data_IF_325619014300
#
_entry.id   IF_325619014300
#
_cell.length_a   1.000
_cell.length_b   1.000
_cell.length_c   1.000
_cell.angle_alpha   90.00
_cell.angle_beta   90.00
_cell.angle_gamma   90.00
#
_symmetry.space_group_name_H-M   'P 1'
#
loop_
_entity.id
_entity.type
_entity.pdbx_description
1 polymer ?
#
# COMPACT_ATOMS: atom_id res chain seq x y z
N UNK A 1 -66.76 -58.44 19.35
CA UNK A 1 -68.17 -57.88 18.68
C UNK A 1 -68.22 -56.56 18.31
N UNK A 2 -68.88 -56.21 17.17
CA UNK A 2 -68.86 -55.03 16.60
C UNK A 2 -69.10 -53.58 17.37
N UNK A 3 -68.84 -52.68 17.22
CA UNK A 3 -68.69 -51.37 15.87
C UNK A 3 -68.54 -50.02 16.73
N UNK A 4 -67.45 -49.34 15.98
CA UNK A 4 -68.05 -47.86 15.56
C UNK A 4 -68.51 -46.72 16.71
N UNK A 5 -68.10 -45.70 16.62
CA UNK A 5 -68.49 -44.30 16.01
C UNK A 5 -67.48 -43.12 15.84
N UNK A 6 -67.06 -42.56 15.20
CA UNK A 6 -66.69 -41.28 15.08
C UNK A 6 -67.51 -40.20 15.21
N UNK A 7 -66.94 -39.00 15.75
CA UNK A 7 -66.88 -37.96 14.81
C UNK A 7 -65.80 -37.10 15.23
N UNK A 8 -65.51 -36.18 14.11
CA UNK A 8 -64.90 -34.81 13.83
C UNK A 8 -65.30 -33.95 14.04
N UNK A 9 -65.39 -32.31 13.40
CA UNK A 9 -64.34 -31.55 13.71
C UNK A 9 -63.81 -30.80 14.62
N UNK A 10 -62.58 -30.41 14.71
CA UNK A 10 -62.51 -28.82 14.85
C UNK A 10 -61.10 -28.78 14.20
N UNK A 11 -61.26 -27.36 13.50
CA UNK A 11 -60.34 -26.50 12.80
C UNK A 11 -59.39 -26.47 13.15
N UNK A 12 -58.18 -26.78 12.88
CA UNK A 12 -56.58 -26.18 13.20
C UNK A 12 -56.49 -24.75 11.88
N UNK A 13 -56.91 -23.77 12.45
CA UNK A 13 -56.06 -22.10 11.06
C UNK A 13 -54.98 -22.74 11.14
N UNK A 14 -54.38 -23.10 9.74
CA UNK A 14 -53.05 -23.26 9.09
C UNK A 14 -53.10 -21.50 8.79
N UNK A 15 -52.17 -20.97 9.27
CA UNK A 15 -52.05 -19.54 9.58
C UNK A 15 -50.59 -19.44 8.06
N UNK A 16 -51.11 -18.86 6.86
CA UNK A 16 -49.70 -19.35 5.63
C UNK A 16 -48.49 -18.79 6.20
N UNK A 17 -47.62 -19.51 5.96
CA UNK A 17 -46.31 -18.99 6.00
C UNK A 17 -45.63 -18.61 4.64
N UNK A 18 -45.90 -17.41 5.27
CA UNK A 18 -45.19 -16.56 3.88
C UNK A 18 -44.20 -16.88 3.17
N UNK A 19 -43.80 -17.70 2.05
CA UNK A 19 -42.96 -17.85 1.42
C UNK A 19 -41.97 -16.71 0.66
N UNK A 20 -40.55 -16.81 1.82
CA UNK A 20 -39.72 -15.59 1.58
C UNK A 20 -39.48 -16.24 0.47
N UNK A 21 -39.39 -15.60 -0.78
CA UNK A 21 -39.08 -15.37 -1.90
C UNK A 21 -37.85 -15.09 -2.18
N UNK A 22 -36.55 -16.22 -2.37
CA UNK A 22 -35.68 -15.79 -2.28
C UNK A 22 -35.27 -15.35 -3.38
N UNK A 23 -35.72 -13.97 -4.00
CA UNK A 23 -35.42 -13.19 -4.94
C UNK A 23 -34.06 -13.01 -4.74
N UNK A 24 -33.31 -13.41 -6.25
CA UNK A 24 -31.70 -13.44 -6.16
C UNK A 24 -31.72 -11.74 -5.69
N UNK A 25 -30.75 -11.56 -4.77
CA UNK A 25 -30.06 -10.48 -4.73
C UNK A 25 -28.86 -10.77 -5.60
N UNK A 26 -29.00 -10.06 -6.68
CA UNK A 26 -28.30 -9.87 -7.82
C UNK A 26 -27.31 -8.34 -6.88
N UNK A 27 -26.48 -8.86 -6.52
CA UNK A 27 -25.41 -7.89 -5.84
C UNK A 27 -25.25 -6.93 -6.81
N UNK A 28 -25.76 -6.07 -6.93
CA UNK A 28 -24.76 -4.68 -7.83
C UNK A 28 -23.72 -4.86 -6.64
N UNK A 29 -22.86 -5.20 -7.28
CA UNK A 29 -21.09 -4.92 -6.87
C UNK A 29 -20.92 -3.54 -7.94
N UNK A 30 -21.40 -2.75 -7.20
CA UNK A 30 -21.50 -1.18 -7.91
C UNK A 30 -19.58 -1.12 -7.37
N UNK A 31 -18.70 -0.90 -8.93
CA UNK A 31 -17.47 -0.67 -9.03
C UNK A 31 -16.98 0.39 -7.97
N UNK A 32 -17.81 1.15 -7.32
CA UNK A 32 -17.68 2.55 -6.59
C UNK A 32 -17.14 1.78 -4.46
N UNK A 33 -17.46 0.77 -4.64
CA UNK A 33 -16.84 0.82 -2.85
C UNK A 33 -15.70 0.05 -2.67
N UNK A 34 -14.94 -0.28 -3.76
CA UNK A 34 -13.51 -0.63 -3.68
C UNK A 34 -12.41 0.69 -3.60
N UNK A 35 -12.39 1.69 -4.37
CA UNK A 35 -11.71 2.98 -4.86
C UNK A 35 -11.66 3.45 -3.24
N UNK A 36 -13.09 3.68 -2.68
CA UNK A 36 -13.16 4.52 -0.89
C UNK A 36 -12.67 3.56 0.09
N UNK A 37 -12.73 2.29 -0.25
CA UNK A 37 -12.28 1.68 1.07
C UNK A 37 -11.08 1.70 1.34
N UNK A 38 -9.92 1.29 0.08
CA UNK A 38 -8.85 1.49 -0.05
C UNK A 38 -8.36 3.26 0.18
N UNK A 39 -8.96 3.92 -0.23
CA UNK A 39 -8.43 5.36 -0.26
C UNK A 39 -8.84 5.63 1.49
N UNK A 40 -10.09 4.82 2.59
CA UNK A 40 -9.89 5.18 3.38
C UNK A 40 -8.46 4.86 4.82
N UNK A 41 -8.63 3.33 4.30
CA UNK A 41 -7.37 2.33 4.52
C UNK A 41 -5.73 3.31 4.50
N UNK A 42 -5.65 4.05 3.39
CA UNK A 42 -4.63 4.69 3.11
C UNK A 42 -4.85 6.01 3.75
N UNK A 43 -5.83 6.40 4.21
CA UNK A 43 -5.87 8.08 5.61
C UNK A 43 -5.59 7.40 6.77
N UNK A 44 -6.33 6.06 7.18
CA UNK A 44 -6.06 5.54 8.74
C UNK A 44 -4.72 5.37 8.92
N UNK A 45 -3.71 4.84 7.56
CA UNK A 45 -2.75 3.93 7.58
C UNK A 45 -1.70 5.28 7.94
N UNK A 46 -1.97 6.50 7.16
CA UNK A 46 -0.85 7.47 7.37
C UNK A 46 -0.97 8.54 8.32
N UNK A 47 -2.04 8.62 8.67
CA UNK A 47 -2.70 9.36 10.19
C UNK A 47 -1.53 8.10 11.63
N UNK A 48 -1.86 6.82 11.54
CA UNK A 48 -1.40 6.11 12.65
C UNK A 48 0.22 6.21 12.44
N UNK A 49 1.16 6.52 10.87
CA UNK A 49 2.54 6.75 11.14
C UNK A 49 3.09 7.92 11.45
N UNK A 50 2.07 9.24 10.96
CA UNK A 50 2.53 10.29 11.83
C UNK A 50 2.44 10.15 13.60
N UNK A 51 1.07 9.33 13.96
CA UNK A 51 1.55 9.44 15.42
C UNK A 51 2.35 8.34 15.90
N UNK A 52 2.99 7.39 15.60
CA UNK A 52 3.95 6.60 16.35
C UNK A 52 5.34 7.65 15.49
N UNK A 53 5.89 8.38 14.73
CA UNK A 53 6.34 9.13 14.38
C UNK A 53 6.66 9.92 15.35
N UNK A 54 5.42 10.50 15.78
CA UNK A 54 5.88 11.87 16.53
C UNK A 54 6.07 11.40 18.21
N UNK A 55 5.57 10.39 18.01
CA UNK A 55 5.81 9.24 19.74
C UNK A 55 7.30 9.13 19.86
N UNK A 56 7.96 8.54 18.58
CA UNK A 56 9.50 8.41 18.61
C UNK A 56 10.07 9.47 18.99
N UNK A 57 10.24 10.08 18.10
CA UNK A 57 10.65 12.08 18.61
C UNK A 57 10.78 12.89 19.81
N UNK A 58 9.01 12.57 20.46
CA UNK A 58 8.65 13.03 22.04
C UNK A 58 9.47 11.68 23.21
N UNK A 59 9.82 11.25 22.63
CA UNK A 59 10.55 9.92 23.79
C UNK A 59 11.90 9.90 23.97
N UNK A 60 12.14 10.99 25.21
CA UNK A 60 14.08 11.31 25.46
C UNK A 60 13.88 10.22 26.42
N UNK A 61 15.16 9.90 26.30
CA UNK A 61 16.04 9.54 27.46
C UNK A 61 16.48 7.83 27.04
N UNK A 62 17.42 7.55 28.24
CA UNK A 62 18.20 6.12 27.55
C UNK A 62 16.94 4.56 27.81
N UNK A 63 16.70 5.04 28.89
CA UNK A 63 15.61 3.72 29.35
C UNK A 63 13.83 3.66 27.96
N UNK A 64 13.67 4.76 27.40
CA UNK A 64 12.60 4.84 26.14
C UNK A 64 13.06 4.29 24.94
N UNK A 65 14.98 4.14 24.76
CA UNK A 65 15.22 3.51 23.62
C UNK A 65 14.10 2.72 22.92
N UNK A 66 14.38 1.31 23.41
CA UNK A 66 13.40 0.10 23.02
C UNK A 66 12.26 0.76 22.54
N UNK A 67 11.18 1.74 23.44
CA UNK A 67 10.07 1.94 22.71
C UNK A 67 10.14 3.03 21.49
N UNK A 68 11.29 3.67 21.58
CA UNK A 68 11.24 4.40 20.21
C UNK A 68 11.65 3.32 19.51
N UNK A 69 12.26 2.29 19.16
CA UNK A 69 12.44 1.74 17.78
C UNK A 69 11.39 0.79 17.55
N UNK A 70 10.53 0.17 18.48
CA UNK A 70 9.08 0.14 18.42
C UNK A 70 8.27 1.25 17.51
N UNK A 71 8.34 2.35 18.72
CA UNK A 71 7.34 3.46 17.38
C UNK A 71 7.82 3.72 16.06
N UNK A 72 9.35 3.48 15.70
CA UNK A 72 9.83 3.76 14.86
C UNK A 72 9.05 2.49 13.32
N UNK A 73 9.04 1.70 14.57
CA UNK A 73 8.93 0.05 12.92
C UNK A 73 7.49 -0.08 13.01
N UNK A 74 6.56 0.24 13.78
CA UNK A 74 5.46 0.66 13.87
C UNK A 74 4.74 1.97 12.74
N UNK A 75 5.86 2.92 12.65
CA UNK A 75 5.20 3.82 11.68
C UNK A 75 6.02 3.81 10.34
N UNK A 76 6.90 2.87 10.54
CA UNK A 76 7.57 2.42 9.09
C UNK A 76 6.00 1.01 8.52
N UNK A 77 5.82 0.17 9.36
CA UNK A 77 4.80 -0.57 8.87
C UNK A 77 3.64 -0.23 8.33
N UNK A 78 2.82 1.00 9.41
CA UNK A 78 1.91 1.60 8.77
C UNK A 78 2.24 2.86 7.41
N UNK A 79 3.24 3.49 7.01
CA UNK A 79 3.73 3.81 6.18
C UNK A 79 3.79 3.47 4.98
N UNK A 80 4.31 1.91 5.10
CA UNK A 80 3.87 0.47 4.07
C UNK A 80 2.47 0.76 3.79
N UNK A 81 1.97 0.44 4.66
CA UNK A 81 0.69 0.05 4.40
C UNK A 81 0.20 0.98 3.51
N UNK A 82 0.08 2.05 3.93
CA UNK A 82 -0.18 3.62 3.33
C UNK A 82 -0.04 3.40 1.79
N UNK A 83 1.18 3.54 1.89
CA UNK A 83 1.60 3.53 0.15
C UNK A 83 0.70 2.35 -0.67
N UNK A 84 0.58 0.96 -0.29
CA UNK A 84 0.32 0.07 -0.64
C UNK A 84 -1.33 0.53 -1.10
N UNK A 85 -2.25 0.90 0.04
CA UNK A 85 -3.25 1.63 -0.03
C UNK A 85 -3.57 2.19 -0.46
N UNK A 86 -2.74 3.23 -0.84
CA UNK A 86 -2.85 4.45 -1.62
C UNK A 86 -3.09 3.88 -3.74
N UNK A 87 -2.18 3.20 -3.72
CA UNK A 87 -1.77 2.23 -4.61
C UNK A 87 -2.79 1.39 -5.58
N UNK A 88 -3.59 0.62 -5.01
CA UNK A 88 -4.85 0.24 -4.73
C UNK A 88 -6.44 0.89 -5.08
N UNK A 89 -6.40 1.88 -4.20
CA UNK A 89 -7.27 3.02 -4.40
C UNK A 89 -7.22 4.11 -5.70
N UNK A 90 -5.89 3.82 -6.46
CA UNK A 90 -5.78 4.58 -7.74
C UNK A 90 -5.92 3.47 -8.60
N UNK A 91 -5.72 2.38 -8.38
CA UNK A 91 -6.03 0.91 -9.41
C UNK A 91 -7.22 1.29 -9.52
N UNK A 92 -8.41 1.22 -9.06
CA UNK A 92 -9.70 1.34 -8.25
C UNK A 92 -10.32 2.51 -8.97
N UNK A 93 -9.87 3.54 -9.92
CA UNK A 93 -10.09 4.77 -10.45
C UNK A 93 -10.04 6.06 -9.31
N UNK A 94 -9.57 6.00 -8.03
CA UNK A 94 -8.97 7.41 -7.54
C UNK A 94 -7.96 8.01 -8.07
N UNK A 95 -8.40 8.96 -8.16
CA UNK A 95 -7.13 10.72 -8.43
C UNK A 95 -6.28 10.94 -7.29
N UNK A 96 -5.29 10.71 -7.28
CA UNK A 96 -3.89 11.48 -6.90
C UNK A 96 -3.42 12.55 -7.24
N UNK A 97 -2.94 14.02 -6.89
CA UNK A 97 -2.17 14.60 -7.01
C UNK A 97 -0.45 14.29 -7.32
N UNK A 98 -0.37 13.57 -6.13
CA UNK A 98 0.96 12.95 -5.90
C UNK A 98 0.90 11.84 -5.01
N UNK A 99 1.73 10.72 -5.21
CA UNK A 99 1.50 9.16 -4.30
C UNK A 99 2.61 9.80 -3.36
N UNK A 100 2.53 9.10 -1.96
CA UNK A 100 3.54 8.74 -0.89
C UNK A 100 4.67 8.13 -1.19
N UNK A 101 5.90 8.93 -0.79
CA UNK A 101 7.30 8.40 -1.04
C UNK A 101 7.56 8.79 0.40
N UNK A 102 7.99 7.36 1.15
CA UNK A 102 8.59 7.22 2.54
C UNK A 102 9.98 6.88 2.76
N UNK A 103 10.39 6.90 1.65
CA UNK A 103 11.92 6.69 1.42
C UNK A 103 12.74 7.13 2.21
N UNK A 104 12.90 8.11 2.11
CA UNK A 104 13.51 9.35 3.16
C UNK A 104 13.41 8.52 5.01
N UNK A 105 11.84 8.26 5.03
CA UNK A 105 11.92 7.91 6.51
C UNK A 105 12.45 6.46 6.97
N UNK A 106 12.25 5.44 5.34
CA UNK A 106 12.81 4.60 5.70
C UNK A 106 14.14 4.50 6.06
N UNK A 107 15.14 5.13 5.34
CA UNK A 107 16.49 5.48 5.50
C UNK A 107 16.80 5.76 6.69
N UNK A 108 15.92 6.83 7.74
CA UNK A 108 16.10 7.37 8.65
C UNK A 108 16.31 6.61 9.62
N UNK A 109 15.33 5.27 9.72
CA UNK A 109 15.07 4.11 10.59
C UNK A 109 16.28 3.28 10.83
N UNK A 110 17.08 2.86 9.64
CA UNK A 110 18.16 1.92 9.77
C UNK A 110 19.19 2.43 11.11
N UNK A 111 19.09 3.97 10.94
CA UNK A 111 20.62 4.58 12.00
C UNK A 111 20.20 3.85 13.84
N UNK A 112 18.55 3.83 13.52
CA UNK A 112 18.29 3.75 15.05
C UNK A 112 18.00 1.93 14.69
N UNK A 113 18.29 1.15 13.66
CA UNK A 113 18.36 -0.60 13.93
C UNK A 113 19.61 -1.33 14.07
N UNK A 114 21.04 -0.19 13.46
CA UNK A 114 21.98 -0.59 14.24
C UNK A 114 22.81 -1.65 14.61
N UNK A 115 21.94 -2.15 15.87
CA UNK A 115 22.27 -2.82 16.97
C UNK A 115 21.25 -4.00 17.03
N UNK A 116 20.15 -3.89 16.10
CA UNK A 116 19.29 -4.94 16.52
C UNK A 116 19.48 -6.27 15.50
N UNK A 117 18.61 -7.66 16.16
CA UNK A 117 18.65 -8.87 15.76
C UNK A 117 18.75 -8.65 13.87
N UNK A 118 19.69 -9.63 13.20
CA UNK A 118 19.62 -9.02 12.02
C UNK A 118 18.30 -9.30 10.87
N UNK A 119 17.70 -10.69 11.26
CA UNK A 119 16.50 -11.06 10.91
C UNK A 119 15.40 -10.36 11.02
N UNK A 120 15.37 -8.77 11.61
CA UNK A 120 14.44 -8.31 11.83
C UNK A 120 14.56 -6.84 10.96
N UNK A 121 16.13 -6.91 10.80
CA UNK A 121 16.51 -5.43 10.11
C UNK A 121 16.20 -6.62 8.56
N UNK A 122 16.66 -7.36 8.16
CA UNK A 122 16.63 -8.24 7.11
C UNK A 122 14.84 -7.89 6.77
N UNK A 123 13.89 -8.55 7.25
CA UNK A 123 12.56 -8.28 6.74
C UNK A 123 11.87 -6.91 6.82
N UNK A 124 12.29 -5.60 7.52
CA UNK A 124 12.05 -4.06 7.43
C UNK A 124 13.21 -4.04 5.66
N UNK A 125 14.25 -4.16 5.25
CA UNK A 125 14.77 -3.97 4.24
C UNK A 125 14.25 -4.96 3.12
N UNK A 126 13.51 -6.06 3.66
CA UNK A 126 12.14 -6.55 2.26
C UNK A 126 11.21 -5.29 1.99
N UNK A 127 10.62 -5.19 3.13
CA UNK A 127 9.65 -4.61 3.16
C UNK A 127 9.70 -3.20 2.84
N UNK A 128 10.68 -2.70 3.12
CA UNK A 128 11.35 -1.18 2.59
C UNK A 128 11.05 -1.32 0.67
N UNK A 129 12.22 -2.35 0.42
CA UNK A 129 12.33 -2.93 -1.11
C UNK A 129 10.91 -2.87 -2.24
N UNK A 130 10.64 -3.31 -1.61
CA UNK A 130 9.06 -4.11 -2.40
C UNK A 130 8.33 -2.80 -1.98
N UNK A 131 8.15 -1.94 -0.75
CA UNK A 131 7.15 -0.78 -0.84
C UNK A 131 8.07 0.16 -2.05
N UNK A 132 9.11 0.74 -1.73
CA UNK A 132 9.53 1.95 -2.82
C UNK A 132 9.73 1.06 -4.08
N UNK A 133 9.61 -0.51 -4.46
CA UNK A 133 9.74 -0.89 -5.83
C UNK A 133 8.25 -0.41 -6.44
N UNK A 134 7.21 -0.46 -5.13
CA UNK A 134 5.76 0.10 -5.92
C UNK A 134 5.64 1.32 -6.18
N UNK A 135 6.51 2.51 -5.55
CA UNK A 135 5.85 4.13 -5.65
C UNK A 135 7.10 4.28 -6.86
N UNK A 136 8.34 3.74 -6.97
CA UNK A 136 8.89 4.25 -8.94
C UNK A 136 8.43 3.37 -9.67
N UNK A 137 7.61 2.17 -9.48
CA UNK A 137 7.08 1.62 -10.82
C UNK A 137 6.22 2.58 -11.39
N UNK A 138 5.24 2.97 -10.53
CA UNK A 138 4.26 3.96 -10.48
C UNK A 138 4.73 5.06 -10.98
N UNK A 139 6.15 5.83 -10.43
CA UNK A 139 6.18 6.59 -11.19
C UNK A 139 6.78 6.96 -12.36
N UNK A 140 7.51 5.09 -12.73
CA UNK A 140 7.74 5.38 -14.37
C UNK A 140 6.73 5.03 -15.37
N UNK A 141 5.69 4.77 -14.77
CA UNK A 141 3.75 4.67 -15.20
C UNK A 141 3.69 6.03 -15.80
N UNK A 142 3.38 6.56 -14.76
CA UNK A 142 3.16 7.87 -14.81
C UNK A 142 3.86 9.09 -15.80
N UNK A 143 5.56 8.68 -15.62
CA UNK A 143 6.64 9.61 -16.70
C UNK A 143 6.33 8.78 -18.03
N UNK A 144 5.78 7.72 -18.21
CA UNK A 144 5.80 7.22 -19.64
C UNK A 144 4.12 7.58 -20.34
N UNK A 145 3.41 8.06 -19.60
CA UNK A 145 2.18 8.65 -20.28
C UNK A 145 2.08 10.16 -20.48
N UNK A 146 3.08 10.51 -19.54
CA UNK A 146 3.55 12.12 -20.24
C UNK A 146 4.04 12.43 -21.04
N UNK A 147 4.92 11.51 -21.57
CA UNK A 147 5.68 11.41 -22.87
C UNK A 147 4.68 11.09 -23.89
N UNK A 148 3.12 10.31 -24.08
CA UNK A 148 2.37 10.23 -24.51
C UNK A 148 1.41 11.17 -24.75
N UNK A 149 1.04 12.01 -24.00
CA UNK A 149 0.70 13.06 -23.79
C UNK A 149 0.97 14.42 -24.42
N UNK A 150 2.34 14.59 -24.06
CA UNK A 150 3.00 15.32 -24.56
C UNK A 150 3.00 15.54 -26.33
N UNK A 151 3.66 13.84 -26.74
CA UNK A 151 3.38 13.66 -27.95
C UNK A 151 2.06 13.98 -29.03
N UNK A 152 0.77 13.53 -28.13
CA UNK A 152 -0.05 13.75 -28.81
C UNK A 152 -0.27 15.24 -28.34
N UNK A 153 -0.69 16.53 -27.33
CA UNK A 153 -0.22 18.11 -27.84
C UNK A 153 0.41 18.76 -28.91
N UNK A 154 1.68 17.70 -28.97
CA UNK A 154 2.68 18.36 -29.88
C UNK A 154 2.30 18.02 -31.39
N UNK A 155 1.58 16.93 -31.68
CA UNK A 155 1.06 16.75 -32.89
C UNK A 155 -0.56 17.30 -33.04
N UNK A 156 -1.06 17.58 -32.14
CA UNK A 156 -2.19 18.42 -32.41
C UNK A 156 -1.87 20.18 -32.42
N UNK A 157 -0.79 20.78 -31.70
CA UNK A 157 -0.43 22.09 -32.33
C UNK A 157 -0.27 22.46 -33.30
N UNK A 158 0.88 21.38 -33.61
CA UNK A 158 1.88 21.24 -34.98
C UNK A 158 0.50 21.36 -36.34
N UNK A 159 -0.55 20.95 -35.84
CA UNK A 159 -1.59 21.22 -36.81
C UNK A 159 -2.82 22.49 -37.25
N UNK A 160 -2.35 23.03 -35.89
CA UNK A 160 -2.96 24.12 -35.79
C UNK A 160 -2.33 25.17 -36.06
N UNK A 161 -1.42 25.32 -35.81
CA UNK A 161 -0.27 26.48 -36.65
C UNK A 161 1.06 25.70 -37.27
N UNK A 162 1.21 26.08 -38.09
CA UNK A 162 2.63 25.48 -38.81
C UNK A 162 3.44 26.44 -38.89
N UNK A 163 3.42 27.89 -38.62
CA UNK A 163 3.80 28.95 -39.04
C UNK A 163 5.12 29.15 -37.24
N UNK A 164 4.71 28.53 -36.27
CA UNK A 164 5.29 28.36 -35.12
C UNK A 164 6.24 26.98 -35.04
N UNK A 165 6.26 26.41 -35.77
CA UNK A 165 6.73 25.14 -35.58
C UNK A 165 8.29 24.53 -35.00
N UNK A 166 9.42 25.69 -34.99
CA UNK A 166 10.21 25.70 -34.51
C UNK A 166 10.08 25.65 -32.84
N UNK A 167 9.61 26.73 -32.40
CA UNK A 167 8.64 26.90 -30.94
C UNK A 167 8.40 26.05 -30.48
N UNK A 168 7.02 25.31 -31.08
CA UNK A 168 6.55 23.82 -31.33
C UNK A 168 7.85 22.72 -30.41
N UNK A 169 8.82 22.63 -31.58
CA UNK A 169 9.64 21.41 -31.49
C UNK A 169 10.24 21.75 -30.10
N UNK A 170 10.99 23.31 -29.79
CA UNK A 170 12.38 23.41 -28.80
C UNK A 170 11.02 22.92 -27.43
N UNK A 171 9.79 23.68 -27.54
CA UNK A 171 9.21 23.37 -25.81
C UNK A 171 8.69 21.79 -26.02
N UNK A 172 8.50 21.28 -27.32
CA UNK A 172 8.17 19.81 -27.05
C UNK A 172 9.25 18.95 -26.37
N UNK A 173 11.02 18.95 -27.00
CA UNK A 173 11.64 18.60 -26.39
C UNK A 173 12.57 18.74 -25.36
N UNK A 174 11.79 20.17 -24.83
CA UNK A 174 12.16 20.52 -23.55
C UNK A 174 12.01 19.58 -22.36
N UNK A 175 10.20 19.58 -23.37
CA UNK A 175 9.57 18.25 -22.17
C UNK A 175 10.13 17.15 -22.45
N UNK A 176 10.16 16.18 -23.30
CA UNK A 176 10.69 14.57 -23.40
C UNK A 176 11.77 14.71 -22.59
N UNK A 177 13.12 15.43 -22.38
CA UNK A 177 14.17 15.70 -21.95
C UNK A 177 13.92 15.15 -20.41
N UNK A 178 13.26 16.46 -19.99
CA UNK A 178 12.79 16.50 -18.56
C UNK A 178 12.36 15.14 -18.20
N UNK A 179 11.33 15.03 -18.92
CA UNK A 179 10.73 13.49 -18.08
C UNK A 179 11.86 12.29 -18.70
N UNK A 180 12.63 11.96 -19.42
CA UNK A 180 13.26 11.05 -19.55
C UNK A 180 14.45 11.28 -18.41
N UNK A 181 15.03 12.51 -18.31
CA UNK A 181 15.54 12.01 -16.88
C UNK A 181 15.03 12.03 -15.46
N UNK A 182 13.43 12.05 -15.42
CA UNK A 182 12.53 11.31 -14.30
C UNK A 182 13.17 10.10 -14.52
N UNK A 183 12.57 9.17 -15.97
CA UNK A 183 12.73 7.63 -16.17
C UNK A 183 13.72 6.83 -15.81
N UNK A 184 14.91 8.15 -16.57
CA UNK A 184 16.32 7.60 -16.12
C UNK A 184 16.52 7.28 -14.07
N UNK A 185 16.32 8.45 -13.80
CA UNK A 185 16.08 8.51 -12.30
C UNK A 185 15.21 7.21 -11.02
N UNK A 186 14.39 7.27 -12.01
CA UNK A 186 13.62 6.07 -11.43
C UNK A 186 13.85 4.35 -11.70
N UNK A 187 15.23 4.37 -12.68
CA UNK A 187 15.62 3.31 -13.21
C UNK A 187 16.27 3.03 -11.99
N UNK A 188 17.28 4.11 -11.87
CA UNK A 188 18.49 3.60 -10.84
C UNK A 188 18.27 3.92 -9.51
N UNK A 189 16.57 4.04 -9.02
CA UNK A 189 15.97 3.81 -8.10
C UNK A 189 15.93 2.78 -7.76
N UNK A 190 14.76 1.58 -9.01
CA UNK A 190 14.65 0.46 -8.70
C UNK A 190 15.96 -0.33 -8.68
N UNK A 191 17.42 -0.02 -9.43
CA UNK A 191 18.57 -0.83 -9.10
C UNK A 191 18.85 -0.93 -7.73
N UNK A 192 18.73 0.27 -7.06
CA UNK A 192 19.15 0.37 -5.87
C UNK A 192 18.20 -0.52 -4.91
N UNK A 193 17.20 -0.72 -5.19
CA UNK A 193 16.12 -1.51 -4.52
C UNK A 193 16.89 -3.08 -4.68
N UNK A 194 17.14 -3.22 -5.54
CA UNK A 194 17.67 -4.72 -5.92
C UNK A 194 18.59 -5.21 -4.94
N UNK A 195 19.81 -4.19 -4.71
CA UNK A 195 20.75 -4.01 -4.00
C UNK A 195 20.33 -4.17 -2.56
N UNK A 196 19.18 -3.63 -2.35
CA UNK A 196 18.50 -3.41 -0.36
C UNK A 196 17.75 -5.17 -0.52
N UNK A 197 17.49 -5.31 -1.39
CA UNK A 197 16.28 -6.78 -1.30
C UNK A 197 17.63 -7.96 -1.26
N UNK A 198 18.94 -7.82 -2.15
CA UNK A 198 19.21 -8.79 -1.68
C UNK A 198 20.42 -8.75 -0.42
N UNK A 199 20.39 -7.45 -0.23
CA UNK A 199 20.84 -7.46 1.72
C UNK A 199 20.02 -8.18 2.39
N UNK A 200 19.01 -8.23 2.86
CA UNK A 200 17.88 -8.13 3.11
C UNK A 200 17.39 -10.01 2.91
N UNK A 201 17.74 -10.77 2.00
CA UNK A 201 18.05 -12.12 1.85
C UNK A 201 19.56 -12.28 2.54
N UNK A 202 20.49 -11.94 2.56
CA UNK A 202 21.50 -11.88 3.40
C UNK A 202 21.15 -12.15 5.10
N UNK A 203 20.61 -10.72 5.43
CA UNK A 203 20.31 -10.79 6.92
C UNK A 203 19.13 -12.08 7.69
N UNK A 204 18.46 -12.34 6.06
CA UNK A 204 17.17 -13.06 6.66
C UNK A 204 17.70 -14.84 6.31
N UNK A 205 19.01 -14.96 6.24
CA UNK A 205 19.66 -16.23 5.72
C UNK A 205 19.47 -16.78 4.63
N UNK A 206 19.42 -16.21 3.36
CA UNK A 206 19.23 -16.22 2.10
C UNK A 206 17.61 -17.23 1.81
N UNK A 207 16.78 -16.63 2.49
CA UNK A 207 15.24 -16.83 2.41
C UNK A 207 14.49 -16.59 1.09
N UNK A 208 13.75 -17.63 0.61
CA UNK A 208 13.07 -17.01 -0.61
C UNK A 208 12.26 -16.19 -0.97
N UNK A 209 12.76 -15.03 -1.21
CA UNK A 209 12.04 -13.68 -1.17
C UNK A 209 11.29 -13.56 -2.00
N UNK A 210 10.40 -12.70 -2.53
CA UNK A 210 9.77 -12.33 -3.84
C UNK A 210 9.79 -10.80 -3.66
N UNK A 211 10.80 -9.83 -4.25
CA UNK A 211 10.50 -8.21 -4.56
C UNK A 211 9.06 -7.72 -4.81
N UNK A 212 8.23 -8.38 -5.13
CA UNK A 212 6.94 -8.04 -6.20
C UNK A 212 5.98 -8.40 -4.98
N UNK A 213 6.49 -9.27 -3.65
CA UNK A 213 5.16 -9.28 -2.78
C UNK A 213 5.37 -8.52 -1.92
N UNK A 214 4.51 -7.31 -1.63
CA UNK A 214 4.22 -6.91 -0.63
C UNK A 214 3.69 -7.38 0.59
N UNK A 215 2.24 -8.16 0.06
CA UNK A 215 1.50 -8.39 1.46
C UNK A 215 2.28 -9.84 2.18
N UNK A 216 3.15 -10.26 1.60
CA UNK A 216 4.11 -11.40 2.27
C UNK A 216 4.82 -10.52 2.72
N UNK A 217 5.85 -9.23 2.36
CA UNK A 217 6.54 -8.28 3.21
C UNK A 217 6.68 -7.96 4.28
N UNK A 218 4.89 -7.30 4.59
CA UNK A 218 4.35 -6.40 5.36
C UNK A 218 4.43 -7.92 6.38
N UNK A 219 3.66 -8.81 5.96
CA UNK A 219 3.58 -9.91 6.93
C UNK A 219 4.84 -10.54 7.59
N UNK A 220 6.04 -10.89 7.32
CA UNK A 220 7.05 -11.15 7.84
C UNK A 220 8.07 -10.06 8.85
N UNK A 221 7.39 -8.52 8.08
CA UNK A 221 7.92 -7.52 8.84
C UNK A 221 7.28 -7.65 10.49
N UNK A 222 6.23 -7.63 9.89
CA UNK A 222 5.05 -7.18 11.65
C UNK A 222 5.39 -8.43 12.47
N UNK A 223 5.28 -9.81 12.04
CA UNK A 223 5.74 -11.15 12.91
C UNK A 223 7.17 -10.78 13.28
N UNK A 224 7.93 -10.14 12.57
CA UNK A 224 9.71 -10.05 13.40
C UNK A 224 9.17 -8.83 14.20
N UNK A 225 8.43 -7.84 14.35
CA UNK A 225 8.43 -7.32 15.15
C UNK A 225 7.73 -7.13 16.45
N UNK A 226 6.50 -8.67 16.42
CA UNK A 226 6.03 -8.47 16.91
C UNK A 226 7.21 -9.67 18.28
N UNK A 227 7.56 -10.85 17.61
CA UNK A 227 8.80 -11.50 18.32
C UNK A 227 9.71 -10.49 18.87
N UNK A 228 10.19 -9.39 18.33
CA UNK A 228 11.04 -8.68 19.10
C UNK A 228 10.81 -8.09 19.91
N UNK A 229 9.47 -7.98 19.89
CA UNK A 229 9.12 -7.15 21.50
C UNK A 229 8.89 -7.96 22.74
N UNK A 230 8.20 -8.93 22.13
CA UNK A 230 8.45 -10.30 22.99
C UNK A 230 9.55 -10.06 23.93
N UNK A 231 10.36 -10.40 23.05
CA UNK A 231 12.10 -10.88 23.39
C UNK A 231 12.69 -9.64 24.84
N UNK A 232 12.30 -7.98 23.86
CA UNK A 232 12.81 -6.82 24.96
C UNK A 232 11.79 -6.58 25.96
N UNK A 233 10.47 -7.26 26.23
CA UNK A 233 9.22 -6.82 27.10
C UNK A 233 8.78 -5.36 26.50
N UNK A 234 9.07 -5.41 25.74
CA UNK A 234 8.03 -3.71 24.78
C UNK A 234 6.71 -3.91 25.00
N UNK A 235 5.47 -3.69 25.66
CA UNK A 235 4.40 -3.38 25.95
C UNK A 235 4.10 -2.87 24.55
N UNK A 236 3.24 -3.47 23.80
CA UNK A 236 2.15 -3.16 22.60
C UNK A 236 1.63 -1.91 23.10
N UNK A 237 1.20 -0.91 21.88
CA UNK A 237 0.48 0.33 21.90
C UNK A 237 -1.30 -0.05 21.90
N UNK A 238 -1.56 0.23 22.57
CA UNK A 238 -3.38 0.22 22.52
C UNK A 238 -3.28 0.90 21.61
N UNK A 239 -4.28 1.06 21.11
CA UNK A 239 -5.30 2.60 20.33
C UNK A 239 -6.37 2.46 20.93
#
# INVERSE_FOLDING_TARGET
>A
MKRERTPSPSENKDSPRKRINVGEKKSVFTQTDGSETYHMLYEIKRNKAADYKSRCERALGKNKRMERIADSLEAFLCYAEATYNQHESYKAGQHYAAFMNPETYFDDVYKRLKAQPPKLIGMFKYLHATTIKLYYDRERERCTRLLEEYHETFLKKLGEDLSEGVEILEEYNGRVDSVTEDLNFCSDKIYNLILLFEAAKEYTGNQDLDIDNFLEARTYAQDQLNSWRIKKEVKPVAF
#
